data_IF_074790840275
#
_entry.id   IF_074790840275
#
_cell.length_a   1.000
_cell.length_b   1.000
_cell.length_c   1.000
_cell.angle_alpha   90.00
_cell.angle_beta   90.00
_cell.angle_gamma   90.00
#
_symmetry.space_group_name_H-M   'P 1'
#
loop_
_entity.id
_entity.type
_entity.pdbx_description
1 polymer ?
#
# COMPACT_ATOMS: atom_id res chain seq x y z
N UNK A 1 -2.59 -13.48 18.00
CA UNK A 1 -1.77 -13.13 16.70
C UNK A 1 -1.18 -12.16 16.70
N UNK A 2 -0.13 -12.16 16.10
CA UNK A 2 0.62 -10.69 16.25
C UNK A 2 0.65 -9.73 14.34
N UNK A 3 -0.32 -9.26 15.05
CA UNK A 3 -0.16 -8.12 13.75
C UNK A 3 0.74 -7.01 13.13
N UNK A 4 0.71 -7.52 11.64
CA UNK A 4 2.76 -6.78 11.05
C UNK A 4 1.51 -5.69 10.07
N UNK A 5 2.26 -4.46 10.12
CA UNK A 5 2.36 -3.70 9.50
C UNK A 5 3.52 -2.93 8.83
N UNK A 6 3.46 -2.51 7.86
CA UNK A 6 4.58 -1.68 7.04
C UNK A 6 3.93 -0.34 7.41
N UNK A 7 4.99 0.45 7.27
CA UNK A 7 4.81 2.44 7.57
C UNK A 7 5.90 2.97 6.53
N UNK A 8 5.10 3.69 5.51
CA UNK A 8 5.17 4.35 4.46
C UNK A 8 5.08 5.34 4.07
N UNK A 9 5.93 6.13 3.70
CA UNK A 9 5.62 7.98 3.45
C UNK A 9 6.12 8.52 2.24
N UNK A 10 5.52 9.31 1.66
CA UNK A 10 6.06 9.83 -0.10
C UNK A 10 7.25 10.92 -0.02
N UNK A 11 8.49 10.52 -0.06
CA UNK A 11 9.94 10.84 -0.18
C UNK A 11 10.43 11.82 -1.24
N UNK A 12 11.42 12.80 -1.11
CA UNK A 12 12.17 12.89 -2.19
C UNK A 12 11.58 14.27 -3.00
N UNK A 13 10.76 14.61 -2.53
CA UNK A 13 9.32 15.63 -3.38
C UNK A 13 10.34 16.71 -3.40
N UNK A 14 11.04 17.51 -3.07
CA UNK A 14 11.65 18.77 -3.57
C UNK A 14 11.92 18.64 -4.74
N UNK A 15 12.55 19.69 -5.22
CA UNK A 15 13.07 19.46 -7.29
C UNK A 15 14.28 20.68 -6.99
N UNK A 16 15.33 20.41 -7.68
CA UNK A 16 16.73 21.46 -7.83
C UNK A 16 16.60 22.33 -6.20
N UNK A 17 16.55 23.93 -6.57
CA UNK A 17 16.65 24.32 -4.66
C UNK A 17 15.53 24.07 -4.02
N UNK A 18 14.21 23.78 -4.31
CA UNK A 18 13.42 23.50 -3.56
C UNK A 18 12.92 22.47 -2.29
N UNK A 19 12.62 22.57 -1.58
CA UNK A 19 12.93 21.46 -0.56
C UNK A 19 11.37 21.58 -0.01
N UNK A 20 10.91 20.26 0.21
CA UNK A 20 9.88 19.88 0.12
C UNK A 20 9.55 18.38 1.70
N UNK A 21 8.70 19.15 2.79
CA UNK A 21 9.11 17.98 3.95
C UNK A 21 10.64 17.99 4.73
N UNK A 22 10.48 16.98 5.59
CA UNK A 22 12.10 16.54 6.47
C UNK A 22 11.54 14.98 6.39
N UNK A 23 12.35 14.26 4.87
CA UNK A 23 12.12 13.24 4.93
C UNK A 23 13.50 12.63 6.01
N UNK A 24 14.70 12.77 6.29
CA UNK A 24 15.31 12.67 7.36
C UNK A 24 14.88 11.92 8.53
N UNK A 25 13.54 12.98 9.11
CA UNK A 25 12.83 12.91 10.42
C UNK A 25 11.42 11.79 10.18
N UNK A 26 11.20 11.61 8.88
CA UNK A 26 10.15 10.83 8.14
C UNK A 26 11.19 9.17 8.51
N UNK A 27 12.26 9.22 7.47
CA UNK A 27 12.83 8.05 7.91
C UNK A 27 13.29 7.17 8.97
N UNK A 28 13.58 7.68 10.21
CA UNK A 28 13.82 7.41 11.56
C UNK A 28 12.52 6.65 12.16
N UNK A 29 10.69 7.09 11.46
CA UNK A 29 9.75 6.20 11.32
C UNK A 29 9.23 5.03 10.35
N UNK A 30 9.71 5.35 9.41
CA UNK A 30 9.03 4.25 8.17
C UNK A 30 10.06 3.06 8.12
N UNK A 31 9.40 1.88 7.57
CA UNK A 31 10.01 0.75 6.80
C UNK A 31 10.06 0.73 5.34
N UNK A 32 8.97 1.80 4.69
CA UNK A 32 9.18 1.99 3.34
C UNK A 32 8.87 3.04 2.55
N UNK A 33 9.40 3.48 1.74
CA UNK A 33 9.33 5.12 1.39
C UNK A 33 9.16 4.71 -0.64
N UNK A 34 7.85 5.96 -0.26
CA UNK A 34 7.99 5.98 -1.98
C UNK A 34 8.60 7.20 -2.65
N UNK A 35 9.80 6.84 -3.43
CA UNK A 35 10.68 8.03 -3.68
C UNK A 35 9.61 8.61 -5.40
N UNK A 36 9.74 10.05 -5.29
CA UNK A 36 9.20 10.64 -6.19
C UNK A 36 10.74 10.51 -7.75
N UNK A 37 9.92 10.32 -8.66
CA UNK A 37 10.63 9.83 -9.82
C UNK A 37 11.29 10.82 -11.18
N UNK A 38 11.11 12.79 -10.75
CA UNK A 38 10.96 13.09 -12.04
C UNK A 38 10.42 13.90 -12.32
N UNK A 39 8.99 12.99 -12.43
CA UNK A 39 8.09 14.07 -13.31
C UNK A 39 6.77 14.74 -12.15
N UNK A 40 6.31 14.69 -11.10
CA UNK A 40 5.88 15.46 -9.99
C UNK A 40 6.89 16.44 -9.34
N UNK A 41 8.29 15.64 -9.15
CA UNK A 41 8.92 16.12 -7.93
C UNK A 41 10.26 15.45 -8.29
N UNK A 42 11.10 15.21 -7.18
CA UNK A 42 12.57 14.51 -7.46
C UNK A 42 13.36 14.26 -8.47
N UNK A 43 14.29 15.36 -8.41
CA UNK A 43 15.28 15.59 -9.43
C UNK A 43 16.38 14.56 -9.12
N UNK A 44 17.15 14.12 -10.34
CA UNK A 44 18.40 13.05 -10.31
C UNK A 44 19.13 13.12 -8.53
N UNK A 45 19.52 14.42 -8.13
CA UNK A 45 20.02 14.57 -7.09
C UNK A 45 19.32 13.59 -6.17
N UNK A 46 18.20 14.66 -5.46
CA UNK A 46 17.46 14.16 -4.65
C UNK A 46 16.94 12.67 -4.41
N UNK A 47 17.06 12.06 -5.98
CA UNK A 47 16.75 10.26 -6.06
C UNK A 47 17.35 10.06 -5.40
N UNK A 48 18.95 10.05 -6.06
CA UNK A 48 20.16 9.56 -5.45
C UNK A 48 20.54 9.73 -3.88
N UNK A 49 19.95 11.13 -3.05
CA UNK A 49 20.39 11.23 -2.18
C UNK A 49 19.33 10.77 -1.81
N UNK A 50 17.77 10.27 -1.70
CA UNK A 50 16.99 9.50 -0.89
C UNK A 50 17.03 8.34 -0.83
N UNK A 51 17.31 7.53 -2.04
CA UNK A 51 17.84 6.16 -1.97
C UNK A 51 19.12 5.79 -1.17
N UNK A 52 20.42 6.74 -0.87
CA UNK A 52 21.04 6.67 -0.14
C UNK A 52 20.61 6.61 0.89
N UNK A 53 20.03 7.79 1.67
CA UNK A 53 19.36 7.53 3.25
C UNK A 53 18.16 6.57 3.51
N UNK A 54 17.46 5.77 2.65
CA UNK A 54 16.62 4.73 2.59
C UNK A 54 17.88 3.40 2.82
N UNK A 55 18.62 3.60 2.33
CA UNK A 55 19.78 1.57 2.44
C UNK A 55 20.50 2.12 3.67
N UNK A 56 20.44 3.44 4.17
CA UNK A 56 21.71 3.73 5.53
C UNK A 56 20.93 2.98 6.89
N UNK A 57 19.49 3.18 6.83
CA UNK A 57 18.31 3.20 7.72
C UNK A 57 17.80 1.94 7.59
N UNK A 58 18.24 0.75 6.45
CA UNK A 58 17.60 0.00 6.39
C UNK A 58 15.82 -0.06 5.55
N UNK A 59 15.21 0.95 5.42
CA UNK A 59 14.14 1.37 4.67
C UNK A 59 13.84 1.18 3.13
N UNK A 60 12.74 0.28 2.78
CA UNK A 60 12.98 -0.32 1.47
C UNK A 60 12.60 1.01 0.48
N UNK A 61 13.09 0.95 -0.59
CA UNK A 61 12.82 1.72 -1.42
C UNK A 61 11.67 1.56 -2.53
N UNK A 62 10.72 2.41 -2.65
CA UNK A 62 9.47 2.40 -3.72
C UNK A 62 9.51 3.55 -4.86
N UNK A 63 9.01 2.84 -5.89
CA UNK A 63 9.09 4.27 -6.90
C UNK A 63 7.76 4.78 -6.60
N UNK A 64 7.54 6.18 -7.00
CA UNK A 64 6.21 7.20 -6.77
C UNK A 64 5.85 7.83 -7.90
N UNK A 65 6.03 6.82 -9.03
CA UNK A 65 5.59 7.35 -10.10
C UNK A 65 4.20 8.14 -10.71
N UNK A 66 3.94 9.74 -10.87
CA UNK A 66 3.23 10.35 -11.23
C UNK A 66 2.71 10.78 -13.02
N UNK A 67 1.67 11.56 -13.19
CA UNK A 67 1.82 12.40 -14.24
C UNK A 67 3.32 13.17 -14.56
N UNK A 68 3.10 13.62 -15.62
CA UNK A 68 4.42 14.64 -16.19
C UNK A 68 3.81 16.13 -15.94
N UNK A 69 3.64 16.63 -14.34
CA UNK A 69 2.93 17.45 -14.62
C UNK A 69 3.69 18.34 -13.05
N UNK A 70 4.65 18.73 -13.11
CA UNK A 70 6.02 19.70 -12.17
C UNK A 70 5.31 20.31 -11.59
N UNK A 71 4.65 21.37 -11.93
CA UNK A 71 3.90 22.87 -11.76
C UNK A 71 2.70 22.28 -10.61
N UNK A 72 1.91 21.43 -11.41
CA UNK A 72 0.44 20.87 -10.24
C UNK A 72 0.92 19.92 -9.71
N UNK A 73 2.43 19.03 -9.33
CA UNK A 73 2.87 18.00 -8.38
C UNK A 73 2.59 17.27 -8.98
N UNK A 74 1.68 16.84 -9.73
CA UNK A 74 1.09 15.86 -10.53
C UNK A 74 -0.06 15.22 -9.73
N UNK A 75 -0.80 16.79 -9.50
CA UNK A 75 -2.07 16.47 -8.82
C UNK A 75 -3.42 17.42 -9.85
N UNK A 76 -2.98 17.49 -10.91
CA UNK A 76 -3.80 17.69 -11.60
C UNK A 76 -4.79 16.43 -12.97
N UNK A 77 -5.41 16.39 -13.19
CA UNK A 77 -5.71 15.49 -14.47
C UNK A 77 -5.41 15.97 -15.64
N UNK A 78 -4.36 14.83 -15.86
CA UNK A 78 -4.20 15.08 -17.87
C UNK A 78 -4.72 13.83 -18.58
N UNK A 79 -5.39 14.24 -19.59
CA UNK A 79 -5.49 13.31 -20.63
C UNK A 79 -4.49 12.29 -21.33
N UNK A 80 -4.02 11.53 -20.53
CA UNK A 80 -2.98 10.74 -21.35
C UNK A 80 -3.91 9.08 -21.35
N UNK A 81 -3.46 8.42 -23.13
CA UNK A 81 -3.94 7.57 -23.44
C UNK A 81 -3.76 6.73 -22.39
N UNK A 82 -3.86 4.97 -22.36
CA UNK A 82 -3.07 3.94 -21.59
C UNK A 82 -1.41 3.52 -21.85
N UNK A 83 -1.25 3.75 -23.46
CA UNK A 83 0.14 3.49 -23.56
C UNK A 83 0.97 4.46 -23.19
N UNK A 84 0.58 5.69 -23.00
CA UNK A 84 1.10 7.09 -22.49
C UNK A 84 1.59 6.50 -21.02
N UNK A 85 0.32 6.18 -20.28
CA UNK A 85 0.84 5.96 -18.76
C UNK A 85 1.52 4.91 -18.21
N UNK A 86 1.60 3.58 -19.44
CA UNK A 86 2.62 2.38 -19.45
C UNK A 86 4.06 3.00 -19.76
N UNK A 87 4.30 3.78 -20.32
CA UNK A 87 5.00 4.21 -21.17
C UNK A 87 6.35 5.29 -20.22
N UNK A 88 5.63 6.00 -19.39
CA UNK A 88 5.92 6.93 -18.26
C UNK A 88 5.94 6.28 -16.62
N UNK A 89 5.21 5.06 -16.71
CA UNK A 89 5.38 4.39 -15.74
C UNK A 89 7.21 3.79 -16.15
N UNK A 90 7.03 3.17 -16.79
CA UNK A 90 8.59 2.04 -17.06
C UNK A 90 9.28 3.49 -17.22
N UNK A 91 9.55 4.46 -17.12
CA UNK A 91 10.45 5.55 -17.36
C UNK A 91 10.70 5.53 -15.98
N UNK A 92 9.90 6.28 -15.02
CA UNK A 92 10.28 6.67 -13.74
C UNK A 92 10.51 5.31 -12.89
N UNK A 93 10.11 4.46 -12.79
CA UNK A 93 10.37 3.28 -12.19
C UNK A 93 11.99 2.65 -13.05
N UNK A 94 12.42 2.66 -14.03
CA UNK A 94 13.41 2.99 -14.58
C UNK A 94 14.51 3.89 -13.94
N UNK A 95 14.36 4.90 -13.96
CA UNK A 95 14.94 6.15 -13.84
C UNK A 95 15.37 5.90 -11.90
N UNK A 96 14.28 5.33 -11.16
CA UNK A 96 14.62 5.27 -10.11
C UNK A 96 15.35 3.94 -9.32
N UNK A 97 15.31 2.70 -10.44
CA UNK A 97 16.31 1.68 -10.33
C UNK A 97 17.35 1.59 -10.56
N UNK A 98 18.14 2.72 -11.74
CA UNK A 98 19.70 3.27 -11.80
C UNK A 98 20.00 3.41 -10.44
N UNK A 99 19.30 4.27 -9.73
CA UNK A 99 19.90 5.06 -8.42
C UNK A 99 20.37 3.67 -7.03
N UNK A 100 19.04 3.13 -7.01
CA UNK A 100 18.56 1.87 -6.46
C UNK A 100 19.88 0.75 -6.48
N UNK A 101 20.05 0.24 -7.80
CA UNK A 101 21.36 -0.55 -8.37
C UNK A 101 22.31 0.15 -7.56
N UNK A 102 22.94 1.23 -7.67
CA UNK A 102 24.30 1.69 -7.60
C UNK A 102 24.38 2.17 -6.11
N UNK A 103 23.25 1.82 -5.35
CA UNK A 103 23.60 1.45 -4.15
C UNK A 103 23.53 0.28 -3.10
N UNK A 104 23.66 -0.65 -4.10
CA UNK A 104 22.91 -2.33 -4.47
C UNK A 104 22.22 -2.47 -3.17
N UNK A 105 20.79 -1.67 -3.67
CA UNK A 105 19.55 -1.86 -3.07
C UNK A 105 18.56 -1.87 -4.52
N UNK A 106 17.35 -2.70 -4.26
CA UNK A 106 16.14 -2.72 -5.46
C UNK A 106 14.94 -1.98 -5.31
N UNK A 107 14.57 -1.34 -6.18
CA UNK A 107 13.30 -1.00 -5.89
C UNK A 107 12.12 -2.49 -5.77
N UNK A 108 11.66 -2.06 -4.51
CA UNK A 108 10.57 -3.30 -3.84
C UNK A 108 9.13 -3.31 -4.43
N UNK A 109 8.92 -1.90 -4.33
CA UNK A 109 7.50 -1.45 -4.66
C UNK A 109 7.09 -0.24 -5.72
N UNK A 110 5.84 0.07 -5.85
CA UNK A 110 5.54 1.36 -6.36
C UNK A 110 3.96 1.46 -6.15
N UNK A 111 4.26 3.14 -5.98
CA UNK A 111 2.65 3.90 -5.37
C UNK A 111 2.47 4.83 -6.32
N UNK A 112 1.54 4.87 -6.98
CA UNK A 112 1.13 5.65 -8.24
C UNK A 112 0.86 7.33 -7.90
N UNK A 113 1.69 8.15 -7.98
CA UNK A 113 1.28 9.57 -7.15
C UNK A 113 0.11 10.12 -7.49
N UNK A 114 -0.33 11.14 -6.43
CA UNK A 114 -1.22 12.14 -6.91
C UNK A 114 -2.18 11.66 -7.70
N UNK A 115 -2.94 12.35 -8.77
CA UNK A 115 -4.04 11.95 -9.90
C UNK A 115 -3.76 11.21 -10.18
N UNK A 116 -3.12 10.41 -10.86
CA UNK A 116 -2.60 8.75 -11.08
C UNK A 116 -3.26 7.97 -9.61
N UNK A 117 -2.77 7.87 -8.88
CA UNK A 117 -3.07 6.99 -7.87
C UNK A 117 -4.75 7.04 -7.76
N UNK A 118 -5.20 8.45 -7.53
CA UNK A 118 -6.21 8.41 -7.45
C UNK A 118 -7.27 7.41 -8.67
N UNK A 119 -7.00 8.24 -10.14
CA UNK A 119 -7.47 7.22 -11.30
C UNK A 119 -7.48 5.97 -11.52
N UNK A 120 -6.34 5.51 -11.38
CA UNK A 120 -6.17 4.45 -11.05
C UNK A 120 -6.74 3.09 -9.95
N UNK A 121 -7.48 3.47 -8.97
CA UNK A 121 -8.36 3.36 -8.13
C UNK A 121 -9.44 3.17 -8.73
N UNK A 122 -9.85 3.45 -9.92
CA UNK A 122 -11.36 3.71 -10.79
C UNK A 122 -11.36 3.53 -11.60
N UNK A 123 -9.85 4.21 -12.69
CA UNK A 123 -10.18 4.00 -14.05
C UNK A 123 -9.27 2.46 -14.45
N UNK A 124 -10.25 1.61 -15.20
CA UNK A 124 -10.01 -0.17 -15.41
C UNK A 124 -8.62 0.43 -16.43
N UNK A 125 -8.58 1.04 -17.75
CA UNK A 125 -7.67 1.83 -18.50
C UNK A 125 -6.31 1.88 -17.76
N UNK A 126 -6.52 2.83 -17.03
CA UNK A 126 -5.01 3.16 -16.43
C UNK A 126 -4.56 2.24 -15.21
N UNK A 127 -5.78 1.46 -14.66
CA UNK A 127 -5.05 0.61 -14.00
C UNK A 127 -4.33 -1.10 -14.84
N UNK A 128 -4.79 -1.59 -15.45
CA UNK A 128 -4.24 -1.90 -16.33
C UNK A 128 -3.06 -1.61 -17.38
N UNK A 129 -2.97 -0.31 -17.66
CA UNK A 129 -2.11 0.14 -18.22
C UNK A 129 -0.81 0.46 -16.91
N UNK A 130 -0.73 0.77 -15.49
CA UNK A 130 0.07 0.59 -14.54
C UNK A 130 0.58 -0.72 -14.39
N UNK A 131 -0.39 -1.61 -14.27
CA UNK A 131 -0.16 -2.79 -14.24
C UNK A 131 0.99 -3.88 -14.67
N UNK A 132 0.42 -3.53 -16.17
CA UNK A 132 1.45 -3.62 -17.62
C UNK A 132 3.01 -3.24 -17.49
N UNK A 133 2.69 -1.98 -17.30
CA UNK A 133 3.86 -1.71 -17.19
C UNK A 133 5.11 -2.00 -15.90
N UNK A 134 4.48 -2.40 -14.77
CA UNK A 134 4.90 -3.39 -13.83
C UNK A 134 5.45 -4.57 -13.89
N UNK A 135 4.44 -5.21 -14.60
CA UNK A 135 4.52 -6.89 -15.20
C UNK A 135 5.80 -6.58 -15.87
N UNK A 136 5.71 -5.88 -16.62
CA UNK A 136 7.02 -6.35 -18.09
C UNK A 136 8.20 -5.58 -17.27
N UNK A 137 8.35 -5.13 -16.37
CA UNK A 137 9.80 -4.72 -15.66
C UNK A 137 10.12 -5.68 -14.86
N UNK A 138 9.84 -6.12 -14.10
CA UNK A 138 9.78 -6.85 -13.06
C UNK A 138 8.45 -7.48 -12.34
N UNK A 139 8.32 -8.57 -12.39
CA UNK A 139 7.15 -9.61 -11.24
C UNK A 139 7.23 -9.49 -10.07
N UNK A 140 8.44 -9.44 -9.36
CA UNK A 140 8.48 -9.04 -8.44
C UNK A 140 8.30 -7.98 -7.20
N UNK A 141 7.90 -6.71 -8.07
CA UNK A 141 7.48 -5.37 -7.51
C UNK A 141 6.27 -5.92 -6.98
N UNK A 142 6.28 -5.21 -5.62
CA UNK A 142 4.94 -5.14 -4.94
C UNK A 142 4.42 -3.66 -5.71
N UNK A 143 2.77 -4.11 -6.12
CA UNK A 143 1.81 -2.94 -6.54
C UNK A 143 1.07 -2.27 -4.93
N UNK A 144 2.00 -1.10 -4.47
CA UNK A 144 0.82 -0.53 -3.59
C UNK A 144 -0.07 0.51 -3.77
N UNK A 145 -1.74 -0.39 -3.87
CA UNK A 145 -2.78 0.57 -4.27
C UNK A 145 -3.95 0.91 -3.07
N UNK A 146 -4.74 1.58 -3.14
CA UNK A 146 -6.03 1.20 -2.38
C UNK A 146 -7.10 0.20 -3.58
N UNK A 147 -7.65 -0.30 -2.31
CA UNK A 147 -8.64 -1.34 -3.01
C UNK A 147 -9.73 -0.49 -4.30
N UNK A 148 -9.51 -1.41 -5.00
CA UNK A 148 -10.22 -1.13 -6.42
C UNK A 148 -9.63 -1.46 -7.67
N UNK A 149 -9.44 -0.84 -8.78
CA UNK A 149 -8.76 -0.90 -10.16
C UNK A 149 -7.85 -1.88 -10.48
N UNK A 150 -6.96 -0.52 -9.77
CA UNK A 150 -5.23 -1.43 -9.81
C UNK A 150 -5.21 -2.49 -8.95
N UNK A 151 -5.37 -2.74 -8.01
CA UNK A 151 -5.49 -3.62 -7.37
C UNK A 151 -5.99 -5.02 -7.91
N UNK A 152 -7.50 -4.83 -8.31
CA UNK A 152 -7.83 -6.03 -8.95
C UNK A 152 -7.30 -6.45 -10.31
N UNK A 153 -6.91 -5.20 -11.42
CA UNK A 153 -5.67 -5.43 -12.39
C UNK A 153 -4.19 -6.23 -12.42
N UNK A 154 -3.37 -6.04 -11.02
CA UNK A 154 -2.35 -5.92 -10.91
C UNK A 154 -2.37 -7.83 -10.10
N UNK A 155 -3.33 -7.96 -9.64
CA UNK A 155 -3.64 -9.61 -8.88
C UNK A 155 -4.39 -10.40 -10.44
N UNK A 156 -4.80 -9.92 -10.82
CA UNK A 156 -5.03 -10.26 -12.22
C UNK A 156 -3.82 -11.07 -13.38
N UNK A 157 -3.12 -10.27 -12.75
CA UNK A 157 -1.72 -10.06 -13.18
C UNK A 157 -0.55 -11.01 -12.57
N UNK A 158 -1.15 -11.50 -11.88
CA UNK A 158 -0.01 -12.33 -10.76
C UNK A 158 1.06 -11.35 -9.99
N UNK A 159 0.64 -10.03 -9.54
CA UNK A 159 1.04 -9.60 -9.16
C UNK A 159 1.00 -9.07 -7.74
N UNK A 160 2.40 -9.01 -7.16
CA UNK A 160 1.96 -9.03 -5.72
C UNK A 160 1.19 -7.94 -5.28
N UNK A 161 -0.18 -7.52 -4.38
CA UNK A 161 -0.65 -5.97 -4.10
C UNK A 161 -0.28 -5.88 -2.60
N UNK A 162 -0.16 -4.78 -2.05
CA UNK A 162 -0.01 -4.36 -1.01
C UNK A 162 -1.31 -2.99 -0.73
N UNK A 163 -2.14 -3.21 0.02
CA UNK A 163 -3.35 -2.44 0.43
C UNK A 163 -2.98 -1.42 1.47
N UNK A 164 -2.90 0.40 0.70
CA UNK A 164 -3.00 0.94 1.82
C UNK A 164 -3.63 1.78 2.22
N UNK A 165 -3.61 1.81 3.84
CA UNK A 165 -4.95 2.47 4.86
C UNK A 165 -4.22 3.90 4.65
N UNK A 166 -5.01 4.62 4.97
CA UNK A 166 -4.79 6.08 4.63
C UNK A 166 -5.87 6.53 6.10
N UNK A 167 -5.61 6.73 7.18
CA UNK A 167 -6.19 7.12 8.29
C UNK A 167 -6.47 8.70 8.61
N UNK A 168 -6.12 9.73 8.05
CA UNK A 168 -6.44 10.49 7.83
C UNK A 168 -7.30 11.53 6.71
N UNK A 169 -8.00 10.30 6.32
CA UNK A 169 -8.87 10.64 5.62
C UNK A 169 -10.04 10.38 5.53
N UNK A 170 -11.28 10.80 5.43
CA UNK A 170 -12.63 10.57 5.51
C UNK A 170 -12.98 9.23 4.34
N UNK A 171 -14.11 8.11 5.07
CA UNK A 171 -14.31 6.97 3.88
C UNK A 171 -15.88 7.37 3.76
N UNK A 172 -16.19 7.05 2.56
CA UNK A 172 -17.52 7.04 2.46
C UNK A 172 -17.96 5.51 2.77
N UNK A 173 -19.44 5.72 2.81
CA UNK A 173 -19.95 4.39 2.99
C UNK A 173 -19.80 3.18 1.90
N UNK A 174 -19.35 3.36 0.75
CA UNK A 174 -18.60 2.45 -0.45
C UNK A 174 -17.07 2.56 -0.32
N UNK A 175 -16.35 2.95 0.77
CA UNK A 175 -14.80 2.38 1.12
C UNK A 175 -14.39 3.67 -0.31
N UNK A 176 -14.77 4.14 -0.42
CA UNK A 176 -14.31 5.34 -1.23
C UNK A 176 -13.63 6.62 -0.39
N UNK A 177 -12.45 7.93 -0.87
CA UNK A 177 -12.38 8.58 0.34
C UNK A 177 -12.95 10.06 -0.19
N UNK A 178 -13.40 10.84 0.67
CA UNK A 178 -14.00 11.96 0.67
C UNK A 178 -13.12 12.94 0.02
N UNK A 179 -14.13 13.35 -1.69
CA UNK A 179 -12.33 14.48 -2.00
C UNK A 179 -12.49 15.53 -0.65
N UNK A 180 -11.33 15.60 -1.06
CA UNK A 180 -10.05 16.72 -0.10
C UNK A 180 -10.82 18.25 -0.48
N UNK A 181 -11.95 18.71 -1.25
CA UNK A 181 -12.45 19.78 -1.27
C UNK A 181 -13.81 19.97 -0.55
N UNK A 182 -14.32 18.89 -0.16
CA UNK A 182 -15.24 18.50 0.74
C UNK A 182 -14.86 18.80 2.19
N UNK A 183 -15.85 19.42 3.09
CA UNK A 183 -15.79 19.40 4.28
C UNK A 183 -15.85 18.55 5.10
N UNK A 184 -14.55 18.40 6.07
CA UNK A 184 -14.62 16.84 6.99
C UNK A 184 -13.31 15.91 5.97
N UNK A 185 -13.13 15.87 5.09
CA UNK A 185 -12.57 15.16 3.97
C UNK A 185 -11.06 14.76 4.67
N UNK A 186 -10.36 15.37 5.62
CA UNK A 186 -9.30 15.38 6.19
C UNK A 186 -9.75 15.80 8.00
N UNK A 187 -8.84 14.59 8.72
CA UNK A 187 -8.79 14.48 9.86
C UNK A 187 -7.64 15.30 10.42
N UNK A 188 -7.66 16.34 11.18
CA UNK A 188 -7.13 16.82 11.79
C UNK A 188 -6.49 16.25 13.07
N UNK A 189 -7.10 16.02 14.07
CA UNK A 189 -6.88 15.83 15.28
C UNK A 189 -6.05 14.38 15.81
N UNK A 190 -4.26 14.59 16.02
CA UNK A 190 -3.88 13.70 15.70
C UNK A 190 -4.07 12.27 16.79
N UNK A 191 -4.90 12.67 18.04
CA UNK A 191 -5.42 11.37 18.51
C UNK A 191 -6.70 10.25 17.98
N UNK A 192 -7.35 10.72 17.16
CA UNK A 192 -8.03 10.15 15.96
C UNK A 192 -7.64 9.81 14.75
N UNK A 193 -6.40 10.35 14.66
CA UNK A 193 -5.40 9.30 13.39
C UNK A 193 -5.02 8.54 13.82
N UNK A 194 -4.40 8.39 14.94
CA UNK A 194 -3.77 6.73 15.81
C UNK A 194 -4.74 6.29 16.28
N UNK A 195 -5.53 6.66 16.90
CA UNK A 195 -6.86 5.48 16.89
C UNK A 195 -7.18 4.88 15.87
N UNK A 196 -7.93 5.64 14.84
CA UNK A 196 -7.98 5.03 13.08
C UNK A 196 -6.64 4.45 12.90
N UNK A 197 -5.84 4.60 13.15
CA UNK A 197 -4.71 3.86 12.41
C UNK A 197 -4.59 2.05 13.11
N UNK A 198 -4.43 2.24 14.36
CA UNK A 198 -4.32 1.42 14.97
C UNK A 198 -5.78 0.41 14.75
N UNK A 199 -7.01 0.53 14.98
CA UNK A 199 -8.15 0.51 14.59
C UNK A 199 -8.26 -0.59 12.91
N UNK A 200 -7.50 -0.05 12.54
CA UNK A 200 -7.67 -0.54 10.67
C UNK A 200 -6.47 -1.58 10.71
N UNK A 201 -6.01 -1.69 11.63
CA UNK A 201 -4.79 -2.84 11.44
C UNK A 201 -4.62 -3.74 12.39
N UNK A 202 -5.57 -3.86 13.39
CA UNK A 202 -5.97 -4.40 14.63
C UNK A 202 -7.32 -5.11 14.04
N UNK A 203 -8.06 -4.26 13.99
CA UNK A 203 -9.46 -5.07 13.75
C UNK A 203 -10.06 -5.23 12.82
N UNK A 204 -9.55 -4.60 11.38
CA UNK A 204 -9.16 -4.48 9.83
C UNK A 204 -10.96 -3.70 9.72
N UNK A 205 -11.50 -2.34 10.63
CA UNK A 205 -12.33 -1.15 9.87
C UNK A 205 -11.84 0.06 10.28
N UNK A 206 -13.12 0.22 9.58
CA UNK A 206 -12.44 1.80 9.48
C UNK A 206 -13.71 2.69 9.77
N UNK A 207 -14.02 3.85 10.53
CA UNK A 207 -15.32 4.59 10.68
C UNK A 207 -15.41 5.38 9.44
N UNK A 208 -16.89 5.23 8.83
CA UNK A 208 -17.20 6.68 7.58
C UNK A 208 -17.64 6.95 8.29
N UNK A 209 -17.86 8.05 6.87
CA UNK A 209 -18.59 9.51 7.17
C UNK A 209 -19.97 9.04 8.00
N UNK A 210 -20.82 8.36 7.19
CA UNK A 210 -22.10 7.70 7.88
C UNK A 210 -22.04 6.93 9.56
N UNK A 211 -20.88 6.88 9.76
CA UNK A 211 -20.97 6.03 11.37
C UNK A 211 -21.06 4.78 11.32
N UNK A 212 -21.38 4.44 10.20
CA UNK A 212 -20.60 2.88 10.12
C UNK A 212 -18.90 2.16 10.18
N UNK A 213 -18.81 1.19 10.62
CA UNK A 213 -17.48 0.33 10.59
C UNK A 213 -17.52 0.17 9.38
N UNK A 214 -16.71 0.33 8.38
CA UNK A 214 -16.38 -0.25 6.65
C UNK A 214 -15.25 -1.39 6.70
N UNK A 215 -15.08 -2.25 6.33
CA UNK A 215 -13.88 -3.24 6.27
C UNK A 215 -12.97 -3.07 5.50
N UNK A 216 -11.65 -3.08 5.93
CA UNK A 216 -10.45 -2.36 5.06
C UNK A 216 -9.55 -3.07 5.85
N UNK A 217 -8.60 -3.42 4.16
CA UNK A 217 -7.05 -4.26 4.24
C UNK A 217 -6.43 -2.94 4.68
N UNK A 218 -5.19 -3.17 5.26
CA UNK A 218 -4.33 -2.36 5.64
C UNK A 218 -2.76 -2.73 5.90
N UNK A 219 -2.07 -3.17 4.48
CA UNK A 219 -1.27 -3.79 4.42
C UNK A 219 -0.10 -2.84 4.77
N UNK A 220 0.55 -1.61 4.68
CA UNK A 220 0.75 -0.50 4.90
C UNK A 220 -0.26 1.03 5.30
N UNK A 221 0.58 1.65 6.11
CA UNK A 221 0.19 3.07 6.91
C UNK A 221 0.60 4.12 6.21
N UNK A 222 0.16 5.10 5.52
CA UNK A 222 0.74 6.24 4.84
C UNK A 222 0.53 7.47 5.97
N UNK A 223 1.85 7.83 5.86
CA UNK A 223 2.11 9.04 6.92
C UNK A 223 2.39 9.71 5.80
N UNK A 224 2.01 11.17 6.40
CA UNK A 224 2.34 11.91 5.34
C UNK A 224 3.57 13.03 6.09
N UNK A 225 4.16 13.63 5.12
CA UNK A 225 5.39 14.53 5.79
C UNK A 225 5.60 15.43 5.59
N UNK A 226 4.46 16.55 5.12
CA UNK A 226 4.26 17.96 4.34
C UNK A 226 3.31 18.77 5.26
N UNK A 227 2.39 18.39 6.09
CA UNK A 227 1.49 19.15 7.19
C UNK A 227 2.93 19.51 8.31
N UNK A 228 2.24 21.12 8.67
CA UNK A 228 3.04 21.10 10.20
C UNK A 228 2.22 20.10 11.55
N UNK A 229 3.76 19.34 11.99
CA UNK A 229 3.50 18.60 13.22
C UNK A 229 3.00 16.70 12.34
N UNK A 230 3.33 16.72 11.53
CA UNK A 230 3.25 15.28 10.51
C UNK A 230 4.42 14.67 11.76
N UNK A 231 5.33 14.87 11.10
CA UNK A 231 6.26 14.14 12.35
C UNK A 231 6.34 13.97 13.41
N UNK A 232 5.41 15.04 14.15
CA UNK A 232 4.94 14.54 15.84
C UNK A 232 4.23 13.28 15.51
N UNK A 233 2.81 13.62 14.98
CA UNK A 233 1.90 12.33 14.70
C UNK A 233 2.68 11.28 14.11
N UNK A 234 3.39 11.16 13.06
CA UNK A 234 4.11 9.93 12.71
C UNK A 234 5.08 9.10 13.98
N UNK A 235 5.59 9.64 15.10
CA UNK A 235 6.35 9.16 15.85
C UNK A 235 4.51 9.01 17.00
N UNK A 236 3.63 9.64 16.86
CA UNK A 236 2.97 9.22 17.86
C UNK A 236 2.29 7.95 17.42
N UNK A 237 1.58 7.51 16.03
CA UNK A 237 1.08 6.21 14.96
C UNK A 237 1.99 5.16 15.64
N UNK A 238 3.38 5.31 15.17
CA UNK A 238 4.33 4.41 15.74
C UNK A 238 4.11 3.51 17.04
N UNK A 239 4.28 4.72 18.01
CA UNK A 239 4.22 4.20 19.50
C UNK A 239 3.06 3.86 20.17
N UNK A 240 1.64 4.21 19.28
CA UNK A 240 0.51 3.65 19.23
C UNK A 240 0.24 2.13 19.01
N UNK A 241 0.76 1.89 17.98
CA UNK A 241 0.86 0.59 16.77
C UNK A 241 1.76 -0.29 17.90
N UNK A 242 2.49 0.04 18.03
CA UNK A 242 3.87 -0.73 19.25
C UNK A 242 3.21 -1.21 20.57
N UNK A 243 2.70 -0.17 21.34
CA UNK A 243 1.96 -0.52 22.61
C UNK A 243 0.31 -1.14 22.12
N UNK A 244 -0.20 -1.30 21.18
CA UNK A 244 -1.29 -1.96 20.78
C UNK A 244 -0.54 -3.63 20.85
N UNK A 245 0.50 -3.81 20.48
CA UNK A 245 1.43 -5.09 20.60
C UNK A 245 1.62 -5.59 18.48
N UNK A 246 1.46 -4.56 17.69
CA UNK A 246 1.59 -4.15 16.21
C UNK A 246 2.78 -4.65 16.20
N UNK A 247 3.58 -5.35 15.49
CA UNK A 247 5.23 -5.40 14.53
C UNK A 247 5.04 -4.66 13.34
N UNK A 248 5.75 -3.35 13.41
CA UNK A 248 6.14 -2.91 12.36
C UNK A 248 7.75 -3.65 11.42
N UNK A 249 6.84 -3.63 10.33
CA UNK A 249 8.04 -4.62 9.61
C UNK A 249 8.09 -3.90 8.12
N UNK A 250 9.09 -4.35 6.82
CA UNK A 250 8.67 -4.04 5.73
C UNK A 250 7.57 -4.49 4.95
N UNK A 251 7.05 -4.09 3.86
CA UNK A 251 5.57 -4.66 3.42
C UNK A 251 5.83 -5.86 2.94
N UNK A 252 6.62 -6.31 2.60
CA UNK A 252 7.04 -7.49 1.69
C UNK A 252 6.87 -8.76 2.93
N UNK A 253 7.93 -8.40 3.93
CA UNK A 253 7.37 -9.28 5.27
C UNK A 253 5.52 -9.48 5.69
N UNK A 254 5.03 -8.44 5.54
CA UNK A 254 3.65 -8.25 5.91
C UNK A 254 2.89 -8.86 5.03
N UNK A 255 3.02 -9.23 3.45
CA UNK A 255 2.33 -9.99 2.70
C UNK A 255 2.90 -11.63 2.76
N UNK A 256 3.90 -11.17 3.04
CA UNK A 256 4.51 -13.03 3.51
C UNK A 256 3.23 -13.44 4.56
N UNK A 257 3.85 -12.93 5.59
CA UNK A 257 2.98 -13.49 6.60
C UNK A 257 1.38 -13.59 6.41
N UNK A 258 1.05 -12.54 5.38
CA UNK A 258 -0.88 -12.68 4.91
C UNK A 258 -0.82 -14.10 4.10
N UNK A 259 0.08 -14.38 3.56
CA UNK A 259 0.46 -15.65 2.70
C UNK A 259 0.18 -17.23 3.34
N UNK A 260 1.11 -16.97 4.08
CA UNK A 260 1.32 -18.21 5.37
C UNK A 260 -0.28 -18.70 6.18
N UNK A 261 -0.64 -17.60 6.47
CA UNK A 261 -2.17 -17.31 7.18
C UNK A 261 -3.01 -17.79 6.17
N UNK A 262 -3.21 -17.50 5.17
CA UNK A 262 -4.14 -17.59 4.07
C UNK A 262 -3.54 -19.30 3.77
N UNK A 263 -2.76 -19.65 3.66
CA UNK A 263 -2.49 -20.67 3.06
C UNK A 263 -3.02 -22.05 4.17
N UNK A 264 -2.42 -21.56 5.41
CA UNK A 264 -2.74 -22.42 6.73
C UNK A 264 -4.50 -22.93 6.76
N UNK A 265 -4.87 -21.53 6.67
CA UNK A 265 -6.57 -21.55 6.74
C UNK A 265 -7.40 -22.31 5.74
N UNK A 266 -6.77 -22.46 4.89
CA UNK A 266 -7.12 -23.55 3.47
C UNK A 266 -6.85 -25.01 3.97
N UNK A 267 -5.51 -25.12 4.17
CA UNK A 267 -5.24 -26.45 4.96
C UNK A 267 -5.98 -26.57 5.82
N UNK A 268 -6.37 -25.95 7.19
CA UNK A 268 -7.37 -26.55 8.25
C UNK A 268 -9.04 -27.08 7.50
N UNK A 269 -9.22 -25.81 6.72
CA UNK A 269 -10.08 -26.44 5.98
C UNK A 269 -10.82 -27.23 5.05
N UNK A 270 -9.81 -27.65 4.27
CA UNK A 270 -9.57 -29.17 3.50
C UNK A 270 -9.99 -30.01 4.53
N UNK A 271 -8.87 -29.80 5.60
CA UNK A 271 -8.86 -31.21 6.52
C UNK A 271 -10.15 -31.65 7.28
N UNK A 272 -10.60 -30.63 7.81
CA UNK A 272 -12.11 -30.44 8.23
C UNK A 272 -13.10 -30.84 7.13
N UNK A 273 -13.22 -30.69 5.77
CA UNK A 273 -13.92 -31.68 4.74
C UNK A 273 -13.53 -32.84 4.67
N UNK A 274 -12.42 -32.82 4.92
CA UNK A 274 -11.99 -34.45 4.16
C UNK A 274 -12.80 -35.16 5.47
N UNK A 275 -12.02 -34.79 6.97
CA UNK A 275 -12.94 -36.00 7.87
C UNK A 275 -14.10 -35.64 8.02
N UNK A 276 -14.71 -34.70 7.91
CA UNK A 276 -16.69 -34.78 7.29
C UNK A 276 -16.70 -36.36 6.16
N UNK A 277 -16.08 -36.10 5.07
CA UNK A 277 -16.32 -36.94 3.97
C UNK A 277 -16.20 -38.36 4.75
N UNK A 278 -15.11 -38.44 5.76
CA UNK A 278 -14.52 -39.99 5.66
C UNK A 278 -15.76 -40.35 6.97
N UNK A 279 -16.25 -39.47 7.95
CA UNK A 279 -17.54 -39.44 8.90
C UNK A 279 -18.65 -40.32 8.29
N UNK A 280 -19.02 -39.57 7.17
CA UNK A 280 -20.14 -39.42 6.45
C UNK A 280 -20.17 -40.50 5.58
N UNK A 281 -19.13 -41.45 5.47
CA UNK A 281 -18.61 -42.72 4.26
C UNK A 281 -18.95 -43.61 5.54
N UNK A 282 -18.25 -43.68 6.57
CA UNK A 282 -18.10 -44.07 7.32
C UNK A 282 -19.67 -44.99 8.20
N UNK A 283 -20.81 -43.70 8.31
CA UNK A 283 -22.20 -43.79 8.85
C UNK A 283 -22.88 -44.11 7.92
N UNK A 284 -22.44 -43.83 6.27
CA UNK A 284 -23.40 -45.06 5.34
C UNK A 284 -23.06 -46.02 5.37
N UNK A 285 -21.76 -46.57 5.24
CA UNK A 285 -21.75 -48.10 5.29
C UNK A 285 -22.20 -48.77 6.51
N UNK A 286 -22.26 -48.28 7.65
CA UNK A 286 -23.13 -49.14 8.82
C UNK A 286 -24.32 -49.09 8.59
N UNK A 287 -25.40 -48.22 8.00
CA UNK A 287 -26.47 -47.87 7.62
C UNK A 287 -26.95 -49.43 6.67
N UNK A 288 -25.93 -49.70 5.70
CA UNK A 288 -25.92 -50.61 4.82
C UNK A 288 -25.78 -52.01 5.25
N UNK A 289 -24.80 -52.69 6.11
CA UNK A 289 -24.44 -53.69 6.49
C UNK A 289 -26.09 -54.10 7.80
N UNK A 290 -26.54 -52.92 8.58
CA UNK A 290 -27.66 -53.36 9.37
C UNK A 290 -29.18 -53.39 8.84
N UNK A 291 -28.75 -53.73 7.23
CA UNK A 291 -30.22 -53.58 6.68
C UNK A 291 -30.51 -55.78 6.06
N UNK A 292 -28.88 -55.85 6.16
CA UNK A 292 -29.06 -57.56 5.19
C UNK A 292 -29.21 -58.65 6.57
N UNK A 293 -29.57 -58.59 7.86
CA UNK A 293 -30.01 -59.27 8.57
C UNK A 293 -31.32 -59.78 9.12
#
# INVERSE_FOLDING_TARGET
MTYMVDLVADLGEGFGAYTMGDDEALLDVLTSANIACGFHAGDPRIMDATVRHCVRRGVAVGAHPSFPDLVGFGRRAMDLTPDEVRTDMLYQIGALRAFATAYNTQVRHIAPHGRLGNLVATRPDYAQAVAEAVESLDRSLIVLAQDGALADAARARGLRVGIVGIADRAYRDDGTLVPRSEPGAVIHDPGEIAERTVRMVTEGVVRGVGGRDLPVECDTVLLHGDTPGAITLAHRIRRELLAAGVQITPLANVLDAKAANAEAANTEAANARAANAEADGTRAANTTAGRSA
#
